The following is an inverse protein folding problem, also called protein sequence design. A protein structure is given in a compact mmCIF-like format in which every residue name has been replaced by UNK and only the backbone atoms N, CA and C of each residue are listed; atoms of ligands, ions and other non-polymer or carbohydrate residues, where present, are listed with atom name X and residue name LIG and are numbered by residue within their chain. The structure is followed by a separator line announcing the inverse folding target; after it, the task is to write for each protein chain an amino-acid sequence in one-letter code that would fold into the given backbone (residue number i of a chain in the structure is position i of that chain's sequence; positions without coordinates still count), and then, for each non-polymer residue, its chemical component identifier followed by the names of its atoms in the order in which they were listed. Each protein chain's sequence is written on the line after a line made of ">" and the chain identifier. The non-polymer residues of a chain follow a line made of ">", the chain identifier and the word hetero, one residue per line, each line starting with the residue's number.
data_IF_261456399256
#
_entry.id   IF_261456399256
#
_cell.length_a   1.000
_cell.length_b   1.000
_cell.length_c   1.000
_cell.angle_alpha   90.00
_cell.angle_beta   90.00
_cell.angle_gamma   90.00
#
_symmetry.space_group_name_H-M   'P 1'
#
loop_
_entity.id
_entity.type
_entity.pdbx_description
1 polymer ?
#
# COMPACT_ATOMS: atom_id res chain seq x y z
N UNK A 1 -14.57 13.65 -2.86
CA UNK A 1 -13.36 14.78 -2.28
C UNK A 1 -12.58 15.31 -3.46
N UNK A 2 -11.93 16.26 -3.53
CA UNK A 2 -10.99 17.10 -4.19
C UNK A 2 -9.59 16.53 -4.23
N UNK A 3 -9.34 16.40 -5.21
CA UNK A 3 -7.82 16.44 -5.66
C UNK A 3 -6.69 16.89 -4.85
N UNK A 4 -5.40 15.87 -4.63
CA UNK A 4 -4.85 15.94 -3.71
C UNK A 4 -3.53 15.61 -4.44
N UNK A 5 -2.55 16.54 -4.36
CA UNK A 5 -1.16 16.11 -4.91
C UNK A 5 0.01 15.36 -4.37
N UNK A 6 0.52 14.38 -5.15
CA UNK A 6 1.18 12.92 -4.66
C UNK A 6 2.37 13.20 -5.36
N UNK A 7 3.51 13.27 -4.95
CA UNK A 7 5.26 12.69 -5.25
C UNK A 7 4.62 12.02 -6.11
N UNK A 8 5.20 12.05 -7.45
CA UNK A 8 5.47 11.05 -8.49
C UNK A 8 6.31 10.20 -8.06
N UNK A 9 7.51 10.35 -7.73
CA UNK A 9 8.48 8.58 -7.22
C UNK A 9 8.05 8.05 -5.99
N UNK A 10 6.54 8.26 -5.37
CA UNK A 10 6.22 7.86 -4.53
C UNK A 10 5.09 6.64 -5.09
N UNK A 11 5.24 5.51 -3.66
CA UNK A 11 3.63 4.44 -4.46
C UNK A 11 2.85 4.40 -3.51
N UNK A 12 2.79 5.30 -2.30
CA UNK A 12 1.70 5.94 -1.86
C UNK A 12 0.99 6.94 -2.27
N UNK A 13 -0.61 6.65 -2.46
CA UNK A 13 -1.36 7.60 -3.03
C UNK A 13 -2.66 8.59 -2.40
N UNK A 14 -3.30 8.67 -2.43
CA UNK A 14 -3.91 9.97 -2.04
C UNK A 14 -4.49 9.77 -0.88
N UNK A 15 -5.20 9.36 -0.16
CA UNK A 15 -5.69 8.74 0.93
C UNK A 15 -4.63 9.24 2.31
N UNK A 16 -3.03 8.22 2.01
CA UNK A 16 -1.70 8.72 2.39
C UNK A 16 -1.40 9.91 2.72
N UNK A 17 -1.28 10.77 1.26
CA UNK A 17 -1.04 12.36 1.24
C UNK A 17 -1.79 12.90 2.16
N UNK A 18 -3.33 12.79 1.99
CA UNK A 18 -3.98 13.52 3.05
C UNK A 18 -3.64 13.25 4.81
N UNK A 19 -3.50 12.06 4.71
CA UNK A 19 -3.42 12.00 6.13
C UNK A 19 -1.85 12.53 6.66
N UNK A 20 -0.92 12.56 5.33
CA UNK A 20 0.53 13.08 6.28
C UNK A 20 -0.16 14.86 6.12
N UNK A 21 -0.92 14.89 5.59
CA UNK A 21 -1.64 16.67 5.60
C UNK A 21 -2.07 16.73 6.63
N UNK A 22 -2.98 16.00 7.47
CA UNK A 22 -3.91 16.28 8.80
C UNK A 22 -3.11 15.70 9.98
N UNK A 23 -2.18 15.28 9.53
CA UNK A 23 -1.32 14.60 10.77
C UNK A 23 0.06 14.60 11.03
N UNK A 24 0.55 16.04 11.90
CA UNK A 24 1.95 16.37 11.47
C UNK A 24 2.56 16.66 13.00
N UNK A 25 1.99 15.29 13.32
CA UNK A 25 2.56 15.37 15.36
C UNK A 25 3.32 14.48 15.16
N UNK A 26 4.41 14.91 15.86
CA UNK A 26 5.90 14.03 16.60
C UNK A 26 6.50 13.84 15.01
N UNK A 27 7.63 13.24 14.79
CA UNK A 27 8.61 12.31 13.93
C UNK A 27 8.31 11.18 13.27
N UNK A 28 7.87 10.38 14.17
CA UNK A 28 8.37 9.31 14.31
C UNK A 28 7.17 8.82 13.58
N UNK A 29 8.33 7.67 12.56
CA UNK A 29 7.30 6.83 11.62
C UNK A 29 7.18 5.20 11.69
N UNK A 30 6.41 4.17 11.19
CA UNK A 30 6.77 3.02 11.19
C UNK A 30 8.09 2.51 11.45
N UNK A 31 8.37 1.35 12.17
CA UNK A 31 9.34 1.16 12.74
C UNK A 31 9.56 -0.06 11.30
N UNK A 32 10.59 -0.75 11.11
CA UNK A 32 10.93 -1.64 9.74
C UNK A 32 10.21 -3.23 10.41
N UNK A 33 10.21 -3.26 11.58
CA UNK A 33 9.39 -5.21 11.88
C UNK A 33 7.74 -4.28 11.99
N UNK A 34 7.15 -3.20 12.10
CA UNK A 34 5.53 -3.11 11.85
C UNK A 34 5.51 -3.48 9.93
N UNK A 35 6.15 -2.77 9.45
CA UNK A 35 6.70 -2.58 7.87
C UNK A 35 6.64 -3.76 7.37
N UNK A 36 7.09 -5.10 7.91
CA UNK A 36 7.42 -6.41 7.71
C UNK A 36 6.54 -7.07 8.22
N UNK A 37 6.05 -6.74 9.12
CA UNK A 37 4.55 -7.79 9.67
C UNK A 37 3.07 -7.21 8.87
N UNK A 38 2.86 -6.08 8.63
CA UNK A 38 1.82 -5.91 7.78
C UNK A 38 2.41 -6.10 6.09
N UNK A 39 3.18 -6.54 5.52
CA UNK A 39 3.94 -7.04 4.61
C UNK A 39 3.33 -8.26 4.28
N UNK A 40 3.09 -8.98 5.80
CA UNK A 40 3.33 -10.70 5.71
C UNK A 40 1.72 -10.91 5.79
N UNK A 41 1.10 -9.62 6.48
CA UNK A 41 -0.69 -9.53 6.19
C UNK A 41 -1.07 -9.63 4.90
N UNK A 42 -0.50 -8.97 4.14
CA UNK A 42 -1.08 -8.56 2.64
C UNK A 42 -0.50 -9.64 1.94
N UNK A 43 0.65 -10.15 2.27
CA UNK A 43 1.05 -11.41 1.30
C UNK A 43 0.09 -12.73 1.42
N UNK A 44 -0.60 -13.08 3.31
CA UNK A 44 -1.16 -13.89 2.98
C UNK A 44 -2.82 -13.28 2.95
N UNK A 45 -3.03 -12.43 2.55
CA UNK A 45 -4.49 -12.14 2.34
C UNK A 45 -4.87 -12.45 0.86
N UNK A 46 -3.60 -12.18 0.02
CA UNK A 46 -3.36 -11.86 -1.52
C UNK A 46 -3.70 -13.60 -1.70
N UNK A 47 -2.73 -14.01 -1.43
CA UNK A 47 -2.57 -15.74 -1.33
C UNK A 47 -4.00 -16.72 -0.93
N UNK A 48 -4.55 -16.10 -0.47
CA UNK A 48 -6.14 -16.80 0.20
C UNK A 48 -7.17 -16.29 -1.03
N UNK A 49 -6.81 -14.85 -1.14
CA UNK A 49 -7.82 -14.84 -2.06
C UNK A 49 -7.71 -15.39 -3.39
N UNK A 50 -6.18 -15.49 -3.96
CA UNK A 50 -5.98 -16.10 -5.19
C UNK A 50 -6.71 -17.87 -4.98
N UNK A 51 -6.48 -18.44 -4.00
CA UNK A 51 -7.10 -19.52 -3.85
C UNK A 51 -8.12 -19.68 -3.84
N UNK A 52 -9.23 -18.51 -3.77
CA UNK A 52 -10.71 -18.95 -3.62
C UNK A 52 -11.36 -18.10 -4.80
N UNK A 53 -10.58 -18.09 -6.07
CA UNK A 53 -11.30 -17.48 -6.91
C UNK A 53 -11.02 -15.86 -7.44
N UNK A 54 -11.07 -14.93 -6.58
CA UNK A 54 -11.19 -13.53 -5.87
C UNK A 54 -10.40 -12.68 -7.05
N UNK A 55 -9.00 -13.30 -7.33
CA UNK A 55 -8.55 -12.65 -7.86
C UNK A 55 -7.73 -13.07 -9.61
N UNK A 56 -7.45 -12.46 -10.21
CA UNK A 56 -6.78 -13.08 -11.32
C UNK A 56 -5.01 -13.45 -11.24
N UNK A 57 -4.68 -14.16 -12.34
CA UNK A 57 -3.59 -14.71 -11.90
C UNK A 57 -2.52 -13.85 -11.78
N UNK A 58 -2.21 -12.81 -13.29
CA UNK A 58 -1.50 -11.41 -13.47
C UNK A 58 -1.77 -10.60 -12.10
N UNK A 59 -3.01 -10.42 -11.48
CA UNK A 59 -2.67 -9.93 -10.44
C UNK A 59 -2.18 -9.73 -9.25
N UNK A 60 -2.97 -11.61 -8.91
CA UNK A 60 -2.58 -11.46 -7.51
C UNK A 60 -0.73 -12.06 -7.82
N UNK A 61 0.28 -12.31 -8.51
CA UNK A 61 1.60 -12.42 -8.95
C UNK A 61 1.97 -11.20 -8.67
N UNK A 62 1.62 -10.22 -9.33
CA UNK A 62 2.13 -8.87 -8.99
C UNK A 62 2.07 -8.33 -7.82
N UNK A 63 0.79 -8.55 -7.03
CA UNK A 63 0.46 -8.40 -5.37
C UNK A 63 1.53 -8.90 -4.37
N UNK A 64 1.73 -10.25 -5.01
CA UNK A 64 2.46 -11.24 -4.44
C UNK A 64 4.14 -10.68 -4.16
N UNK A 65 4.23 -10.26 -5.29
CA UNK A 65 5.75 -9.41 -5.74
C UNK A 65 6.02 -8.64 -5.00
N UNK A 66 4.62 -7.33 -5.12
CA UNK A 66 4.64 -6.38 -4.14
C UNK A 66 5.02 -6.45 -2.80
N UNK A 67 4.21 -7.16 -1.80
CA UNK A 67 4.47 -7.53 -1.05
C UNK A 67 5.73 -8.48 -0.48
N UNK A 68 6.44 -9.14 -1.41
CA UNK A 68 7.75 -9.81 -1.14
C UNK A 68 8.86 -8.32 -0.91
N UNK A 69 8.46 -7.19 -1.69
CA UNK A 69 9.25 -6.02 -1.80
C UNK A 69 8.73 -5.38 -0.28
N UNK A 70 7.96 -5.49 0.28
CA UNK A 70 7.49 -4.66 1.05
C UNK A 70 8.19 -5.03 2.30
N UNK A 71 8.06 -6.97 2.34
CA UNK A 71 8.90 -7.70 3.65
C UNK A 71 10.45 -7.46 3.83
N UNK A 72 10.73 -7.15 2.24
CA UNK A 72 12.54 -7.33 2.36
C UNK A 72 12.66 -5.63 2.16
N UNK A 73 11.80 -4.65 2.59
CA UNK A 73 12.38 -3.07 2.99
C UNK A 73 12.72 -2.00 1.85
N UNK A 74 12.60 -3.25 0.31
CA UNK A 74 12.73 -2.25 -0.81
C UNK A 74 11.93 -1.44 -0.97
N UNK A 75 10.57 -1.03 0.19
CA UNK A 75 9.75 0.26 -0.47
C UNK A 75 9.49 0.28 0.75
N UNK A 76 10.59 0.65 1.78
CA UNK A 76 10.75 1.34 3.36
C UNK A 76 10.23 3.16 2.76
N UNK A 77 10.55 3.67 2.22
CA UNK A 77 10.53 4.93 1.80
C UNK A 77 9.29 5.27 1.57
N UNK A 78 8.31 4.33 0.81
CA UNK A 78 6.89 4.57 0.46
C UNK A 78 5.96 4.71 1.94
N UNK A 79 6.14 4.63 2.88
CA UNK A 79 5.56 4.21 4.34
C UNK A 79 5.51 5.74 4.84
N UNK A 80 5.39 6.90 5.06
CA UNK A 80 5.72 8.33 5.82
C UNK A 80 4.84 8.62 7.21
N UNK A 81 4.25 7.58 6.61
CA UNK A 81 2.85 8.13 8.12
C UNK A 81 3.44 8.08 9.29
N UNK A 82 2.90 9.51 10.15
CA UNK A 82 3.70 9.28 11.61
C UNK A 82 2.88 8.20 12.35
N UNK A 83 3.92 7.70 13.53
CA UNK A 83 2.79 6.65 14.46
C UNK A 83 1.35 6.99 14.31
N UNK A 84 2.00 8.47 15.34
CA UNK A 84 0.33 8.86 16.20
C UNK A 84 -0.33 9.59 14.86
N UNK A 85 -1.61 8.49 14.70
CA UNK A 85 -2.79 8.85 14.02
C UNK A 85 -3.79 8.32 14.70
N UNK A 86 -5.34 7.46 13.79
CA UNK A 86 -6.64 7.48 14.24
C UNK A 86 -6.31 6.54 15.27
N UNK A 87 -6.69 5.90 15.72
CA UNK A 87 -6.82 4.94 16.34
C UNK A 87 -7.29 3.58 16.00
N UNK A 88 -8.32 3.90 14.82
CA UNK A 88 -8.62 2.65 14.43
C UNK A 88 -7.61 1.75 12.98
N UNK A 89 -6.64 2.54 12.99
CA UNK A 89 -5.66 2.10 11.80
C UNK A 89 -5.92 1.77 10.82
N UNK A 90 -7.05 2.83 10.23
CA UNK A 90 -7.81 2.68 8.71
C UNK A 90 -6.41 3.69 8.24
N UNK A 91 -5.75 4.40 8.39
CA UNK A 91 -4.53 5.31 7.45
C UNK A 91 -3.80 4.01 7.53
N UNK A 92 -3.19 3.93 8.44
CA UNK A 92 -1.93 2.70 8.08
C UNK A 92 -2.35 1.29 6.93
N UNK A 93 -2.96 0.95 7.38
CA UNK A 93 -4.20 0.21 6.06
C UNK A 93 -4.25 0.58 4.63
N UNK A 94 -4.26 1.63 4.75
CA UNK A 94 -4.83 2.63 3.19
C UNK A 94 -2.84 2.81 2.62
N UNK A 95 -2.31 3.25 3.75
CA UNK A 95 -0.91 3.83 3.26
C UNK A 95 -0.14 2.00 2.31
N UNK A 96 -0.49 0.87 3.07
CA UNK A 96 0.03 -0.30 2.57
C UNK A 96 -0.55 -0.81 1.49
N UNK A 97 -2.27 -0.75 1.55
CA UNK A 97 -2.94 -0.94 0.22
C UNK A 97 -2.64 -0.04 -0.83
N UNK A 98 -2.31 1.41 -0.94
CA UNK A 98 -1.78 2.30 -1.88
C UNK A 98 -0.66 1.83 -2.31
N UNK A 99 0.77 1.55 -1.39
CA UNK A 99 1.89 1.50 -1.88
C UNK A 99 2.13 -0.48 -2.62
N UNK A 100 0.94 -1.03 -2.13
CA UNK A 100 1.07 -2.22 -2.76
C UNK A 100 0.21 -2.75 -3.91
N UNK A 101 -0.73 -1.45 -3.98
CA UNK A 101 -1.82 -1.32 -5.46
C UNK A 101 -0.43 -0.69 -6.06
N UNK A 102 -0.20 0.32 -6.61
CA UNK A 102 0.67 0.95 -7.29
C UNK A 102 2.05 0.73 -7.44
N UNK A 103 2.02 -0.24 -6.52
CA UNK A 103 3.37 -1.07 -6.87
C UNK A 103 3.38 -2.35 -8.20
N UNK A 104 2.23 -2.86 -7.87
CA UNK A 104 1.43 -4.04 -8.64
C UNK A 104 1.28 -3.23 -10.05
N UNK A 105 0.36 -2.03 -10.25
CA UNK A 105 0.33 -1.59 -10.90
C UNK A 105 1.48 -1.45 -11.81
N UNK A 106 2.91 -0.65 -11.82
CA UNK A 106 3.53 -0.83 -12.18
C UNK A 106 4.33 -2.33 -13.08
N UNK A 107 4.57 -3.06 -12.18
CA UNK A 107 5.05 -4.15 -12.35
C UNK A 107 4.08 -4.59 -13.65
N UNK A 108 2.78 -4.56 -14.22
CA UNK A 108 2.05 -4.98 -14.98
C UNK A 108 1.80 -4.16 -16.22
N UNK A 109 2.99 -2.68 -16.13
CA UNK A 109 2.80 -1.74 -16.84
C UNK A 109 1.70 -0.79 -16.82
N UNK A 110 1.01 -0.65 -16.03
CA UNK A 110 0.13 0.41 -15.85
C UNK A 110 0.73 1.67 -15.35
N UNK A 111 -0.60 2.90 -15.00
CA UNK A 111 -0.23 4.19 -14.53
C UNK A 111 -0.53 4.05 -13.32
N UNK A 112 0.32 4.90 -12.24
CA UNK A 112 0.63 5.01 -11.05
C UNK A 112 -0.21 6.09 -10.87
N UNK A 113 -1.59 5.72 -9.70
CA UNK A 113 -2.96 6.05 -9.48
C UNK A 113 -3.70 6.14 -9.72
N UNK A 114 -3.64 5.65 -11.08
CA UNK A 114 -5.35 5.23 -12.32
C UNK A 114 -6.20 4.24 -11.68
N UNK A 115 -5.76 3.13 -10.43
CA UNK A 115 -6.31 2.00 -9.99
C UNK A 115 -6.95 1.40 -10.56
N UNK A 116 -5.73 0.79 -12.02
CA UNK A 116 -6.56 0.00 -12.86
C UNK A 116 -4.69 -0.73 -13.28
N UNK A 117 -4.49 -1.72 -13.01
CA UNK A 117 -5.58 -2.74 -13.05
C UNK A 117 -6.04 -3.68 -11.74
N UNK A 118 -5.03 -2.94 -10.64
CA UNK A 118 -5.20 -3.22 -9.18
C UNK A 118 -5.48 -1.95 -8.50
N UNK A 119 -6.47 -1.96 -7.70
CA UNK A 119 -7.30 -1.07 -7.31
C UNK A 119 -6.87 -1.32 -5.42
N UNK A 120 -6.31 -0.17 -4.85
CA UNK A 120 -6.26 -0.81 -3.38
C UNK A 120 -6.83 -1.39 -2.27
N UNK A 121 -8.52 -0.67 -2.52
CA UNK A 121 -9.54 -1.02 -1.56
C UNK A 121 -10.15 -2.81 -2.55
N UNK A 122 -10.10 -2.95 -3.51
CA UNK A 122 -10.97 -3.94 -4.35
C UNK A 122 -10.09 -5.22 -4.25
N UNK A 123 -8.74 -4.86 -4.75
CA UNK A 123 -7.66 -6.58 -4.43
C UNK A 123 -6.93 -6.25 -3.68
N UNK A 124 -6.54 -5.60 -3.20
CA UNK A 124 -5.38 -5.31 -2.25
C UNK A 124 -6.03 -5.80 -0.31
N UNK A 125 -7.01 -5.15 -0.45
CA UNK A 125 -7.03 -4.87 0.98
C UNK A 125 -7.81 -6.30 1.61
#
# INVERSE_FOLDING_TARGET
>A
MGHIDVPENKYYGAQTQRSLQNFEIGGETFQREFIRAYGILKKAAATVNFSKGRLEKDVADAILQSTDQVINGDLDDHFPLVVWQTGSGTQSNMNFNEVIANRAIEILGGELGSKSPVHPNDHVN
#
